data_IF_491363834386
#
_entry.id   IF_491363834386
#
_cell.length_a   1.000
_cell.length_b   1.000
_cell.length_c   1.000
_cell.angle_alpha   90.00
_cell.angle_beta   90.00
_cell.angle_gamma   90.00
#
_symmetry.space_group_name_H-M   'P 1'
#
loop_
_entity.id
_entity.type
_entity.pdbx_description
1 polymer ?
#
# COMPACT_ATOMS: atom_id res chain seq x y z
N UNK A 1 20.11 -29.50 14.39
CA UNK A 1 20.82 -27.92 14.77
C UNK A 1 19.79 -26.64 14.54
N UNK A 2 20.40 -25.87 15.28
CA UNK A 2 19.72 -24.84 15.90
C UNK A 2 19.72 -23.82 14.51
N UNK A 3 18.46 -23.41 13.83
CA UNK A 3 18.21 -22.67 12.74
C UNK A 3 19.07 -21.32 13.12
N UNK A 4 19.66 -20.34 12.06
CA UNK A 4 20.63 -19.30 12.20
C UNK A 4 19.60 -18.35 12.02
N UNK A 5 19.56 -17.00 12.53
CA UNK A 5 18.59 -15.79 11.88
C UNK A 5 20.00 -15.44 10.96
N UNK A 6 18.80 -15.78 9.52
CA UNK A 6 19.77 -14.33 8.51
C UNK A 6 18.76 -13.05 7.87
N UNK A 7 19.14 -12.55 7.22
CA UNK A 7 19.19 -11.28 6.24
C UNK A 7 17.61 -12.07 5.55
N UNK A 8 16.63 -11.10 5.10
CA UNK A 8 15.92 -11.41 4.08
C UNK A 8 16.08 -10.08 2.92
N UNK A 9 16.70 -10.40 1.79
CA UNK A 9 17.19 -8.97 0.59
C UNK A 9 15.76 -9.14 -0.13
N UNK A 10 15.56 -8.08 -0.58
CA UNK A 10 14.12 -7.53 -1.74
C UNK A 10 15.44 -7.18 -2.94
N UNK A 11 14.90 -8.42 -3.61
CA UNK A 11 15.75 -7.71 -5.05
C UNK A 11 15.07 -7.50 -6.38
N UNK A 12 13.63 -7.63 -6.12
CA UNK A 12 12.72 -6.90 -6.63
C UNK A 12 11.72 -5.88 -6.61
N UNK A 13 11.41 -4.98 -6.67
CA UNK A 13 9.84 -4.46 -6.24
C UNK A 13 9.55 -3.44 -7.46
N UNK A 14 8.22 -4.05 -7.49
CA UNK A 14 7.60 -3.49 -8.86
C UNK A 14 5.27 -3.59 -8.32
N UNK A 15 5.24 -1.70 -9.29
CA UNK A 15 3.72 -2.34 -8.58
C UNK A 15 2.97 -2.00 -10.30
N UNK A 16 2.27 -2.03 -10.19
CA UNK A 16 0.20 -1.23 -11.32
C UNK A 16 1.12 0.47 -11.34
N UNK A 17 0.41 1.26 -12.30
CA UNK A 17 -0.20 2.57 -11.93
C UNK A 17 -1.16 1.97 -10.97
N UNK A 18 -1.95 3.38 -10.02
CA UNK A 18 -3.24 3.68 -9.02
C UNK A 18 -3.93 4.38 -10.15
N UNK A 19 -5.26 3.20 -10.12
CA UNK A 19 -6.54 4.03 -10.38
C UNK A 19 -7.51 4.21 -9.88
N UNK A 20 -8.56 5.40 -10.38
CA UNK A 20 -9.59 6.08 -9.37
C UNK A 20 -10.24 5.17 -9.20
N UNK A 21 -11.33 4.46 -8.07
CA UNK A 21 -12.52 4.22 -7.59
C UNK A 21 -13.21 4.90 -8.22
N UNK A 22 -14.42 4.89 -7.95
CA UNK A 22 -15.23 3.26 -9.30
C UNK A 22 -15.19 3.86 -10.74
N UNK A 23 -14.65 4.79 -11.12
CA UNK A 23 -14.85 5.48 -12.69
C UNK A 23 -13.81 5.52 -13.23
N UNK A 24 -12.28 5.16 -12.55
CA UNK A 24 -10.92 5.61 -13.32
C UNK A 24 -10.55 4.52 -14.19
N UNK A 25 -9.77 4.47 -14.30
CA UNK A 25 -8.85 3.81 -15.69
C UNK A 25 -8.66 2.23 -15.28
N UNK A 26 -9.30 1.89 -14.38
CA UNK A 26 -8.83 0.34 -13.52
C UNK A 26 -10.79 -0.02 -13.27
N UNK A 27 -11.53 0.67 -13.81
CA UNK A 27 -12.97 0.04 -13.43
C UNK A 27 -13.28 -1.21 -13.72
N UNK A 28 -12.68 -1.55 -15.00
CA UNK A 28 -13.62 -2.54 -15.31
C UNK A 28 -12.11 -3.90 -15.86
N UNK A 29 -10.87 -3.76 -14.97
CA UNK A 29 -9.84 -4.68 -14.80
C UNK A 29 -10.08 -5.48 -13.60
N UNK A 30 -10.04 -6.32 -13.74
CA UNK A 30 -9.94 -7.70 -12.42
C UNK A 30 -8.48 -6.69 -11.73
N UNK A 31 -8.82 -7.39 -10.51
CA UNK A 31 -7.92 -7.32 -9.03
C UNK A 31 -6.87 -8.14 -9.37
N UNK A 32 -7.08 -9.64 -9.96
CA UNK A 32 -6.08 -10.35 -10.27
C UNK A 32 -5.41 -10.33 -11.22
N UNK A 33 -5.97 -9.73 -12.25
CA UNK A 33 -4.72 -9.19 -13.37
C UNK A 33 -4.10 -8.55 -13.10
N UNK A 34 -4.56 -7.15 -12.19
CA UNK A 34 -3.33 -6.24 -12.10
C UNK A 34 -2.26 -7.10 -10.98
N UNK A 35 -2.87 -7.83 -10.04
CA UNK A 35 -1.55 -8.96 -9.62
C UNK A 35 -0.91 -9.83 -10.45
N UNK A 36 -1.37 -10.16 -11.56
CA UNK A 36 -0.33 -10.95 -12.16
C UNK A 36 0.30 -10.23 -12.73
N UNK A 37 0.14 -8.84 -13.10
CA UNK A 37 1.02 -7.64 -13.46
C UNK A 37 2.06 -7.47 -13.18
N UNK A 38 1.94 -7.34 -11.80
CA UNK A 38 2.64 -6.89 -10.90
C UNK A 38 3.76 -7.82 -10.62
N UNK A 39 3.33 -9.40 -10.44
CA UNK A 39 4.28 -10.49 -10.25
C UNK A 39 4.81 -10.98 -11.21
N UNK A 40 4.62 -10.94 -12.70
CA UNK A 40 5.51 -10.82 -13.46
C UNK A 40 6.03 -9.87 -13.80
N UNK A 41 6.00 -8.77 -13.69
CA UNK A 41 7.19 -7.12 -13.50
C UNK A 41 7.99 -7.50 -12.72
N UNK A 42 8.25 -7.84 -11.05
CA UNK A 42 9.10 -8.58 -10.18
C UNK A 42 9.81 -9.42 -10.76
N UNK A 43 9.32 -10.28 -11.47
CA UNK A 43 10.00 -11.32 -11.49
C UNK A 43 10.98 -10.90 -13.20
N UNK A 44 10.56 -10.08 -13.90
CA UNK A 44 11.21 -9.25 -15.23
C UNK A 44 12.51 -8.76 -14.43
N UNK A 45 12.22 -8.05 -13.40
CA UNK A 45 13.63 -7.45 -13.03
C UNK A 45 14.63 -8.74 -12.35
N UNK A 46 14.16 -9.63 -12.29
CA UNK A 46 15.50 -10.82 -11.57
C UNK A 46 15.60 -12.06 -12.73
N UNK A 47 15.79 -11.60 -13.85
CA UNK A 47 15.59 -12.75 -15.32
C UNK A 47 16.82 -13.84 -14.99
N UNK A 48 18.06 -13.53 -13.84
CA UNK A 48 18.51 -14.65 -13.50
C UNK A 48 17.91 -15.90 -12.30
N UNK A 49 16.85 -15.32 -12.04
CA UNK A 49 16.35 -16.24 -10.84
C UNK A 49 15.39 -17.21 -11.45
N UNK A 50 15.79 -18.63 -11.36
CA UNK A 50 14.43 -19.72 -11.41
C UNK A 50 13.59 -19.59 -10.22
N UNK A 51 11.99 -19.05 -11.03
CA UNK A 51 11.39 -19.31 -10.92
C UNK A 51 11.05 -20.17 -9.99
N UNK A 52 11.34 -21.44 -10.25
CA UNK A 52 11.16 -22.97 -9.51
C UNK A 52 11.67 -22.83 -8.06
N UNK A 53 12.53 -22.15 -7.60
CA UNK A 53 13.38 -21.67 -6.24
C UNK A 53 11.75 -21.14 -5.39
N UNK A 54 11.07 -20.48 -6.41
CA UNK A 54 10.07 -19.95 -5.48
C UNK A 54 8.97 -20.77 -4.81
N UNK A 55 8.90 -20.67 -3.21
CA UNK A 55 8.30 -21.84 -2.41
C UNK A 55 7.22 -21.08 -2.46
N UNK A 56 6.42 -20.06 -2.31
CA UNK A 56 5.49 -19.02 -1.40
C UNK A 56 5.00 -17.60 -2.09
N UNK A 57 4.11 -17.67 -2.07
CA UNK A 57 3.17 -15.70 -2.48
C UNK A 57 2.71 -15.37 -1.40
N UNK A 58 2.84 -14.45 -0.87
CA UNK A 58 2.19 -14.06 0.22
C UNK A 58 1.44 -12.84 -0.27
N UNK A 59 0.13 -12.38 -0.37
CA UNK A 59 -0.53 -11.52 -0.90
C UNK A 59 -1.52 -10.86 0.25
N UNK A 60 -1.46 -9.55 0.17
CA UNK A 60 -2.46 -8.54 1.02
C UNK A 60 -3.70 -8.15 0.02
N UNK A 61 -4.67 -9.02 0.71
CA UNK A 61 -6.12 -8.15 0.25
C UNK A 61 -6.81 -8.22 1.24
N UNK A 62 -7.74 -6.60 1.25
CA UNK A 62 -8.27 -6.15 2.72
C UNK A 62 -9.69 -6.59 2.46
N UNK A 63 -9.80 -6.91 1.59
CA UNK A 63 -11.43 -7.14 1.27
C UNK A 63 -11.43 -8.70 0.29
N UNK A 64 -11.16 -9.85 0.69
CA UNK A 64 -10.36 -10.82 0.00
C UNK A 64 -12.32 -11.66 -0.15
N UNK A 65 -13.03 -11.12 -1.45
CA UNK A 65 -14.07 -11.45 -1.47
C UNK A 65 -14.30 -11.30 -3.08
N UNK A 66 -15.61 -11.63 -4.06
CA UNK A 66 -15.59 -11.39 -5.98
C UNK A 66 -14.77 -11.76 -6.37
N UNK A 67 -14.21 -10.67 -7.45
CA UNK A 67 -13.15 -11.08 -8.30
C UNK A 67 -11.78 -10.48 -7.75
N UNK A 68 -11.61 -10.41 -6.48
CA UNK A 68 -10.56 -10.41 -5.73
C UNK A 68 -10.43 -11.65 -4.17
N UNK A 69 -11.28 -12.61 -4.52
CA UNK A 69 -12.30 -13.16 -3.75
C UNK A 69 -11.00 -14.73 -3.91
N UNK A 70 -11.42 -16.02 -3.19
CA UNK A 70 -10.98 -17.04 -3.03
C UNK A 70 -9.23 -16.99 -2.22
N UNK A 71 -8.57 -17.37 -3.16
CA UNK A 71 -7.42 -17.53 -2.82
C UNK A 71 -6.65 -16.53 -3.58
N UNK A 72 -6.70 -15.42 -3.60
CA UNK A 72 -6.26 -14.42 -4.95
C UNK A 72 -4.28 -14.36 -5.11
N UNK A 73 -3.97 -14.84 -4.00
CA UNK A 73 -2.48 -14.93 -4.11
C UNK A 73 -2.33 -16.47 -5.12
N UNK A 74 -2.91 -17.28 -4.38
CA UNK A 74 -2.39 -18.79 -5.39
C UNK A 74 -3.01 -18.53 -6.64
N UNK A 75 -3.98 -18.08 -7.34
CA UNK A 75 -4.60 -18.27 -8.48
C UNK A 75 -3.76 -16.86 -9.50
N UNK A 76 -3.37 -15.78 -8.85
CA UNK A 76 -2.48 -15.03 -9.13
C UNK A 76 -1.06 -15.49 -9.41
N UNK A 77 -0.31 -16.04 -8.22
CA UNK A 77 0.65 -16.77 -8.95
C UNK A 77 0.31 -17.60 -9.83
N UNK A 78 -0.04 -18.71 -10.01
CA UNK A 78 -0.68 -19.24 -11.15
C UNK A 78 -1.03 -18.95 -12.64
N UNK A 79 -1.95 -17.83 -12.84
CA UNK A 79 -2.01 -16.75 -13.62
C UNK A 79 -0.29 -16.36 -14.31
N UNK A 80 0.18 -15.81 -13.60
CA UNK A 80 1.81 -15.31 -13.70
C UNK A 80 2.43 -16.22 -14.40
N UNK A 81 1.93 -17.62 -14.57
CA UNK A 81 2.84 -18.34 -15.05
C UNK A 81 3.55 -18.78 -14.73
N UNK A 82 3.70 -18.81 -12.94
CA UNK A 82 4.88 -19.19 -11.80
C UNK A 82 4.79 -21.22 -11.85
N UNK A 83 5.12 -21.68 -11.87
CA UNK A 83 5.50 -23.15 -11.40
C UNK A 83 4.27 -23.75 -10.44
N UNK A 84 2.98 -25.21 -10.59
CA UNK A 84 2.79 -25.35 -9.88
C UNK A 84 3.20 -25.67 -8.23
N UNK A 85 4.45 -26.05 -7.96
CA UNK A 85 5.10 -26.16 -6.58
C UNK A 85 5.16 -24.43 -5.71
N UNK A 86 4.74 -23.38 -6.35
CA UNK A 86 4.77 -22.03 -5.41
C UNK A 86 3.46 -22.39 -4.78
N UNK A 87 3.60 -22.46 -3.49
CA UNK A 87 2.30 -22.28 -2.65
C UNK A 87 1.61 -20.73 -3.28
N UNK A 88 0.34 -19.84 -2.09
CA UNK A 88 -0.10 -19.18 -2.02
C UNK A 88 -0.98 -19.19 -0.43
N UNK A 89 -0.87 -17.82 -0.33
CA UNK A 89 -1.43 -17.23 0.92
C UNK A 89 -2.43 -15.63 0.91
N UNK A 90 -3.64 -15.70 0.98
CA UNK A 90 -3.91 -14.37 0.91
C UNK A 90 -3.94 -13.83 2.69
N UNK A 91 -3.73 -12.88 2.95
CA UNK A 91 -3.56 -11.77 4.54
C UNK A 91 -4.37 -10.67 4.40
N UNK A 92 -4.93 -10.28 5.40
CA UNK A 92 -5.81 -9.40 5.46
C UNK A 92 -5.24 -8.76 6.92
N UNK A 93 -4.85 -7.30 6.83
CA UNK A 93 -4.70 -6.75 7.66
C UNK A 93 -5.40 -5.05 7.38
N UNK A 94 -6.29 -5.22 6.46
CA UNK A 94 -6.81 -4.18 6.18
C UNK A 94 -5.98 -3.55 4.92
N UNK A 95 -5.49 -1.95 5.57
CA UNK A 95 -4.82 -1.51 5.16
C UNK A 95 -3.33 -1.93 4.99
N UNK A 96 -2.72 -2.71 5.97
CA UNK A 96 -1.23 -3.04 5.86
C UNK A 96 -0.85 -4.43 5.52
N UNK A 97 -2.30 -5.24 4.52
CA UNK A 97 -2.07 -6.32 4.11
C UNK A 97 -1.08 -6.72 3.19
N UNK A 98 -0.63 -5.80 2.57
CA UNK A 98 0.70 -5.42 1.35
C UNK A 98 1.88 -5.73 2.67
N UNK A 99 2.24 -4.58 3.45
CA UNK A 99 3.30 -4.79 4.14
C UNK A 99 3.46 -6.10 5.49
N UNK A 100 2.28 -6.40 5.35
CA UNK A 100 1.74 -7.59 6.56
C UNK A 100 2.88 -8.39 5.72
N UNK A 101 2.24 -8.95 4.19
CA UNK A 101 3.10 -9.78 3.54
C UNK A 101 4.44 -9.90 3.11
N UNK A 102 4.67 -8.58 2.83
CA UNK A 102 6.48 -8.72 3.01
C UNK A 102 6.77 -8.70 4.30
N UNK A 103 6.51 -8.53 5.50
CA UNK A 103 6.67 -8.97 6.68
C UNK A 103 6.85 -10.30 6.57
N UNK A 104 5.82 -11.15 6.74
CA UNK A 104 5.36 -12.91 7.12
C UNK A 104 6.58 -13.60 6.00
N UNK A 105 7.24 -12.65 4.36
CA UNK A 105 7.67 -13.43 3.73
C UNK A 105 8.97 -12.88 4.12
N UNK A 106 10.13 -12.11 4.25
CA UNK A 106 10.95 -11.94 5.10
C UNK A 106 11.19 -12.72 6.46
N UNK A 107 10.19 -12.78 7.45
CA UNK A 107 10.22 -13.60 8.96
C UNK A 107 10.64 -15.08 8.21
N UNK A 108 9.73 -15.61 7.01
CA UNK A 108 10.51 -16.68 6.77
C UNK A 108 11.37 -17.23 6.20
N UNK A 109 11.98 -16.62 5.58
CA UNK A 109 13.65 -16.74 4.99
C UNK A 109 14.78 -16.27 6.38
N UNK A 110 14.28 -15.64 7.14
CA UNK A 110 14.89 -14.95 8.24
C UNK A 110 15.40 -16.53 9.26
N UNK A 111 13.65 -16.74 9.14
CA UNK A 111 14.46 -18.40 10.23
C UNK A 111 14.53 -19.56 9.26
N UNK A 112 14.79 -19.25 8.32
CA UNK A 112 15.35 -20.25 7.46
C UNK A 112 14.54 -21.75 7.17
N UNK A 113 13.22 -21.44 7.05
CA UNK A 113 12.32 -22.36 6.20
C UNK A 113 11.70 -21.78 4.54
N UNK A 114 12.42 -20.78 4.20
CA UNK A 114 12.19 -20.57 2.89
C UNK A 114 13.21 -19.64 2.28
N UNK A 115 13.50 -19.91 1.12
CA UNK A 115 14.85 -19.39 0.83
C UNK A 115 14.84 -17.96 -0.59
N UNK A 116 13.30 -17.97 -1.51
CA UNK A 116 12.52 -17.25 -1.98
C UNK A 116 11.20 -17.41 -2.16
N UNK A 117 10.66 -16.63 -1.58
CA UNK A 117 9.43 -15.97 -1.68
C UNK A 117 8.77 -14.50 -2.20
N UNK A 118 7.68 -14.56 -2.97
CA UNK A 118 7.03 -13.64 -3.47
C UNK A 118 5.99 -12.38 -2.49
N UNK A 119 6.40 -11.57 -2.11
CA UNK A 119 5.08 -10.93 -1.03
C UNK A 119 4.85 -9.49 -1.92
N UNK A 120 3.18 -9.49 -2.07
CA UNK A 120 2.89 -8.05 -2.05
C UNK A 120 1.41 -7.80 -1.94
N UNK A 121 0.59 -7.03 -3.14
CA UNK A 121 -0.68 -6.69 -2.43
C UNK A 121 -1.45 -7.02 -3.60
N UNK A 122 -3.02 -7.01 -3.66
CA UNK A 122 -4.00 -6.44 -4.61
C UNK A 122 -5.29 -5.85 -4.34
N UNK A 123 -5.68 -4.67 -4.70
CA UNK A 123 -7.28 -4.63 -4.18
C UNK A 123 -7.44 -3.80 -5.61
N UNK A 124 -8.92 -3.78 -5.74
CA UNK A 124 -9.92 -3.34 -6.58
C UNK A 124 -11.46 -2.74 -5.52
N UNK A 125 -11.00 -1.30 -5.45
CA UNK A 125 -12.24 -0.88 -4.78
C UNK A 125 -13.23 -0.58 -6.04
N UNK A 126 -12.69 -0.41 -7.00
CA UNK A 126 -13.53 0.11 -8.26
C UNK A 126 -14.82 -1.54 -8.35
N UNK A 127 -14.35 -2.84 -8.12
CA UNK A 127 -15.07 -3.76 -8.42
C UNK A 127 -15.52 -4.26 -6.96
N UNK A 128 -15.29 -4.45 -6.08
CA UNK A 128 -15.03 -4.58 -4.65
C UNK A 128 -15.52 -3.21 -3.56
N UNK A 129 -16.14 -3.56 -3.11
CA UNK A 129 -16.69 -1.99 -2.04
C UNK A 129 -15.76 -2.44 -0.91
N UNK A 130 -15.38 -1.21 -0.15
CA UNK A 130 -14.77 -1.33 1.05
C UNK A 130 -15.07 -2.18 2.28
N UNK A 131 -16.43 -2.05 2.20
CA UNK A 131 -17.30 -3.33 3.13
C UNK A 131 -17.61 -4.61 2.81
N UNK A 132 -17.43 -4.87 1.37
CA UNK A 132 -17.56 -6.13 0.66
C UNK A 132 -19.06 -5.85 0.06
N UNK A 133 -19.42 -6.77 -0.33
CA UNK A 133 -20.59 -6.76 -1.26
C UNK A 133 -21.93 -7.05 0.06
N UNK A 134 -21.33 -7.80 1.07
CA UNK A 134 -21.88 -8.37 1.92
C UNK A 134 -21.80 -8.17 3.27
N UNK A 135 -21.76 -6.49 4.07
CA UNK A 135 -21.44 -6.70 5.08
C UNK A 135 -22.07 -7.14 6.54
N UNK A 136 -21.37 -7.83 7.38
CA UNK A 136 -22.40 -8.44 8.54
C UNK A 136 -21.14 -8.33 10.18
N UNK A 137 -21.73 -7.61 10.42
CA UNK A 137 -20.88 -7.14 11.69
C UNK A 137 -21.81 -8.22 12.67
N UNK A 138 -20.70 -8.75 13.78
CA UNK A 138 -21.00 -8.89 15.03
C UNK A 138 -22.24 -8.35 15.78
N UNK A 139 -23.27 -8.26 16.12
CA UNK A 139 -24.36 -7.42 17.15
C UNK A 139 -23.43 -7.13 18.40
N UNK A 140 -22.78 -8.19 18.92
CA UNK A 140 -21.75 -7.70 20.08
C UNK A 140 -21.00 -6.50 20.00
N UNK A 141 -20.50 -6.23 19.11
CA UNK A 141 -20.00 -4.50 19.18
C UNK A 141 -20.55 -3.58 19.66
N UNK A 142 -21.83 -3.51 19.52
CA UNK A 142 -22.84 -2.91 20.40
C UNK A 142 -23.17 -2.70 22.08
N UNK A 143 -22.61 -3.74 22.18
CA UNK A 143 -22.70 -4.04 23.45
C UNK A 143 -21.87 -3.18 24.75
N UNK A 144 -20.82 -2.56 24.34
CA UNK A 144 -19.52 -1.82 24.79
C UNK A 144 -19.36 -0.65 24.13
N UNK A 145 -19.34 0.75 24.52
CA UNK A 145 -19.44 1.56 24.13
C UNK A 145 -17.73 1.70 23.43
N UNK A 146 -16.61 1.33 23.83
CA UNK A 146 -15.35 1.43 23.35
C UNK A 146 -15.57 0.45 22.23
N UNK A 147 -16.26 -0.37 21.72
CA UNK A 147 -16.50 -1.39 20.62
C UNK A 147 -17.74 -0.77 19.50
N UNK A 148 -18.00 -0.09 20.24
CA UNK A 148 -18.77 0.86 18.51
C UNK A 148 -17.82 1.20 17.72
N UNK A 149 -17.10 1.94 17.56
CA UNK A 149 -15.82 2.05 16.92
C UNK A 149 -15.27 1.43 15.56
N UNK A 150 -15.56 -0.08 15.99
CA UNK A 150 -15.02 -0.61 15.18
C UNK A 150 -16.17 -0.59 13.94
N UNK A 151 -17.86 -0.24 14.57
CA UNK A 151 -18.40 -0.08 13.24
C UNK A 151 -18.20 1.09 12.40
N UNK A 152 -17.45 2.21 13.03
CA UNK A 152 -17.62 3.76 12.77
C UNK A 152 -16.60 3.61 11.06
N UNK A 153 -17.51 4.32 10.00
CA UNK A 153 -16.96 4.51 8.65
C UNK A 153 -15.66 4.87 8.82
N UNK A 154 -14.90 5.04 8.10
CA UNK A 154 -13.01 5.95 8.39
C UNK A 154 -13.01 7.31 8.31
N UNK A 155 -14.02 7.78 7.63
CA UNK A 155 -14.20 9.26 7.55
C UNK A 155 -14.48 9.89 8.70
N UNK A 156 -14.94 8.84 9.78
CA UNK A 156 -16.06 9.10 11.02
C UNK A 156 -14.72 9.09 11.95
N UNK A 157 -13.88 8.46 11.88
CA UNK A 157 -12.83 8.01 12.88
C UNK A 157 -11.75 9.05 12.55
N UNK A 158 -11.42 9.62 11.10
CA UNK A 158 -10.93 10.89 11.26
C UNK A 158 -11.29 12.04 11.73
N UNK A 159 -12.81 11.92 11.63
CA UNK A 159 -13.38 13.39 12.04
C UNK A 159 -12.93 13.37 13.96
N UNK A 160 -13.01 12.06 14.61
CA UNK A 160 -12.67 11.89 15.73
C UNK A 160 -11.40 12.20 16.05
N UNK A 161 -10.13 11.85 15.37
CA UNK A 161 -9.32 12.55 15.09
C UNK A 161 -8.21 13.78 15.00
N UNK A 162 -9.19 14.47 14.24
CA UNK A 162 -9.43 15.94 13.96
C UNK A 162 -9.77 16.47 15.29
N UNK A 163 -10.87 16.41 16.15
CA UNK A 163 -11.46 16.81 17.14
C UNK A 163 -10.61 16.87 18.38
N UNK A 164 -9.68 15.43 18.55
CA UNK A 164 -9.30 15.24 19.46
C UNK A 164 -7.75 15.62 19.62
N UNK A 165 -7.08 15.61 18.39
CA UNK A 165 -5.82 16.28 17.84
C UNK A 165 -6.23 18.05 17.64
N UNK A 166 -7.03 18.61 17.30
CA UNK A 166 -7.93 19.99 17.11
C UNK A 166 -6.86 19.81 15.89
N UNK A 167 -6.77 19.16 14.90
CA UNK A 167 -6.17 19.65 13.53
C UNK A 167 -7.16 19.91 12.60
N UNK A 168 -6.84 21.77 11.98
CA UNK A 168 -7.71 22.47 11.68
C UNK A 168 -8.37 21.84 10.15
N UNK A 169 -9.25 22.42 9.43
CA UNK A 169 -10.11 22.71 7.75
C UNK A 169 -8.47 22.53 7.35
N UNK A 170 -8.08 24.38 7.82
CA UNK A 170 -6.90 24.91 6.82
C UNK A 170 -5.74 24.14 6.65
N UNK A 171 -5.35 23.18 8.23
CA UNK A 171 -4.36 22.31 7.71
C UNK A 171 -4.22 21.10 7.55
N UNK A 172 -5.29 20.36 6.94
CA UNK A 172 -5.65 19.36 5.88
C UNK A 172 -5.63 19.73 4.66
N UNK A 173 -6.38 20.88 4.52
CA UNK A 173 -6.14 21.35 3.33
C UNK A 173 -4.61 21.77 2.80
N UNK A 174 -3.97 22.65 3.62
CA UNK A 174 -2.75 22.55 3.12
C UNK A 174 -1.96 21.34 3.16
N UNK A 175 -2.29 20.53 4.11
CA UNK A 175 -1.32 18.94 3.62
C UNK A 175 -1.30 18.76 2.71
N UNK A 176 -3.12 18.83 1.88
CA UNK A 176 -3.71 17.88 0.99
C UNK A 176 -2.94 18.13 -0.23
N UNK A 177 -2.77 19.72 -0.70
CA UNK A 177 -1.98 20.15 -1.60
C UNK A 177 -0.67 19.82 -1.73
N UNK A 178 -0.49 20.34 -0.72
CA UNK A 178 1.81 19.83 -0.76
C UNK A 178 1.75 18.68 -1.11
N UNK A 179 0.21 17.48 -0.92
CA UNK A 179 0.63 16.32 -1.62
C UNK A 179 0.20 15.91 -2.77
N UNK A 180 -0.67 16.72 -3.40
CA UNK A 180 -0.79 16.51 -4.86
C UNK A 180 0.06 17.73 -5.71
N UNK A 181 1.09 18.46 -5.07
CA UNK A 181 1.91 19.58 -5.58
C UNK A 181 3.05 18.14 -5.81
N UNK A 182 3.67 17.67 -4.59
CA UNK A 182 4.80 16.59 -4.82
C UNK A 182 4.82 15.45 -5.53
N UNK A 183 3.61 14.79 -5.58
CA UNK A 183 3.02 13.90 -6.99
C UNK A 183 3.53 14.62 -7.91
N UNK A 184 2.95 15.57 -8.78
CA UNK A 184 3.20 15.75 -9.99
C UNK A 184 4.42 16.31 -10.18
N UNK A 185 5.31 16.73 -9.45
CA UNK A 185 6.43 16.65 -9.23
C UNK A 185 7.45 15.54 -9.26
N UNK A 186 6.91 15.08 -8.86
CA UNK A 186 7.60 13.27 -8.93
C UNK A 186 7.04 12.80 -10.41
N UNK A 187 5.77 12.75 -10.60
CA UNK A 187 5.56 11.68 -11.99
C UNK A 187 6.24 12.65 -13.38
N UNK A 188 6.60 14.31 -13.28
CA UNK A 188 7.20 14.84 -14.16
C UNK A 188 8.78 14.81 -14.06
N UNK A 189 9.08 14.47 -13.20
CA UNK A 189 10.87 13.84 -12.76
C UNK A 189 11.22 12.68 -13.34
N UNK A 190 10.02 11.66 -13.25
CA UNK A 190 10.13 10.44 -13.28
C UNK A 190 10.74 9.40 -12.49
N UNK A 191 10.16 10.42 -11.49
CA UNK A 191 10.22 9.55 -9.94
C UNK A 191 10.15 8.11 -9.53
N UNK A 192 9.02 7.62 -10.30
CA UNK A 192 8.32 6.46 -10.45
C UNK A 192 8.46 5.34 -11.73
N UNK A 193 9.49 5.55 -12.56
CA UNK A 193 9.64 5.21 -13.76
C UNK A 193 10.49 3.40 -13.37
N UNK A 194 11.24 3.62 -12.01
CA UNK A 194 12.44 2.44 -11.43
C UNK A 194 10.78 1.13 -11.20
N UNK A 195 9.90 1.94 -10.62
CA UNK A 195 8.58 1.06 -9.84
C UNK A 195 7.04 0.34 -10.23
N UNK A 196 7.14 1.74 -11.37
CA UNK A 196 5.43 1.49 -12.54
C UNK A 196 5.56 0.45 -13.13
N UNK A 197 5.54 -0.58 -13.01
CA UNK A 197 5.40 -1.17 -14.92
C UNK A 197 3.96 -0.94 -15.84
N UNK A 198 4.22 -0.12 -16.93
CA UNK A 198 3.14 -0.19 -17.78
C UNK A 198 2.21 -1.13 -18.05
N UNK A 199 1.15 -0.93 -18.11
CA UNK A 199 -0.48 -1.64 -17.87
C UNK A 199 -0.95 -1.44 -19.43
N UNK A 200 -1.46 -2.46 -19.57
CA UNK A 200 -2.02 -2.32 -21.22
C UNK A 200 -3.39 -2.93 -20.95
N UNK A 201 -4.30 -1.34 -20.87
CA UNK A 201 -5.83 -2.02 -20.72
C UNK A 201 -6.05 -1.94 -22.18
N UNK A 202 -7.46 -3.68 -21.64
CA UNK A 202 -8.23 -4.17 -22.94
C UNK A 202 -9.53 -3.84 -22.44
N UNK A 203 -10.13 -2.82 -23.73
CA UNK A 203 -11.71 -2.77 -23.60
C UNK A 203 -12.09 -3.54 -24.56
N UNK A 204 -13.25 -4.37 -24.10
CA UNK A 204 -14.07 -4.98 -25.40
C UNK A 204 -15.72 -4.43 -25.26
N UNK A 205 -15.94 -3.57 -26.22
CA UNK A 205 -17.21 -3.31 -26.52
C UNK A 205 -18.20 -3.50 -27.79
N UNK A 206 -19.28 -3.87 -28.15
CA UNK A 206 -20.15 -3.83 -29.15
C UNK A 206 -20.14 -2.84 -30.44
N UNK A 207 -19.96 -3.10 -31.20
CA UNK A 207 -20.44 -1.92 -32.09
C UNK A 207 -21.97 -2.33 -32.58
N UNK A 208 -22.24 -1.12 -32.03
CA UNK A 208 -23.97 -1.47 -32.35
C UNK A 208 -24.78 -1.08 -33.80
N UNK A 209 -23.92 -0.72 -34.38
CA UNK A 209 -23.84 -0.82 -35.84
C UNK A 209 -23.68 -1.47 -36.97
N UNK A 210 -22.79 -2.74 -36.88
CA UNK A 210 -22.46 -3.97 -37.24
C UNK A 210 -22.55 -4.87 -36.28
N UNK A 211 -22.78 -5.08 -35.05
CA UNK A 211 -22.96 -6.42 -34.36
C UNK A 211 -21.60 -6.30 -33.96
N UNK A 212 -20.17 -6.76 -34.65
CA UNK A 212 -19.24 -7.03 -34.07
C UNK A 212 -18.60 -6.25 -32.84
N UNK A 213 -17.43 -7.04 -32.43
CA UNK A 213 -16.76 -7.11 -30.77
C UNK A 213 -15.64 -5.83 -31.26
N UNK A 214 -15.50 -5.03 -31.18
CA UNK A 214 -14.29 -3.62 -30.69
C UNK A 214 -13.60 -3.55 -29.75
N UNK A 215 -12.21 -3.98 -30.20
CA UNK A 215 -11.40 -4.43 -29.00
C UNK A 215 -10.42 -2.84 -29.29
N UNK A 216 -9.95 -1.93 -27.87
CA UNK A 216 -9.30 -0.97 -28.06
C UNK A 216 -8.44 -1.06 -26.97
N UNK A 217 -7.18 -1.16 -27.33
CA UNK A 217 -6.26 -1.17 -26.33
C UNK A 217 -5.16 0.36 -26.13
N UNK A 218 -5.27 0.24 -24.42
CA UNK A 218 -4.26 1.82 -24.46
C UNK A 218 -3.27 1.32 -22.95
N UNK A 219 -1.86 2.01 -23.61
CA UNK A 219 -0.68 1.88 -22.45
C UNK A 219 -1.15 2.88 -21.46
N UNK A 220 -0.86 2.29 -20.03
CA UNK A 220 -0.86 3.33 -18.94
C UNK A 220 0.17 3.07 -18.41
N UNK A 221 0.98 4.39 -17.64
CA UNK A 221 2.08 4.50 -16.83
C UNK A 221 2.37 5.09 -15.61
N UNK A 222 1.18 5.76 -15.59
CA UNK A 222 1.35 7.03 -14.38
C UNK A 222 -0.05 6.84 -13.82
N UNK A 223 0.01 7.24 -12.15
CA UNK A 223 -0.78 7.27 -11.16
C UNK A 223 -1.84 7.93 -11.52
N UNK A 224 -3.48 7.75 -11.52
CA UNK A 224 -4.28 8.41 -12.09
C UNK A 224 -4.88 9.76 -11.14
N UNK A 225 -4.09 9.66 -10.13
CA UNK A 225 -4.80 10.63 -8.44
C UNK A 225 -4.55 11.62 -8.65
N UNK A 226 -3.02 11.91 -9.41
CA UNK A 226 -2.63 13.80 -8.79
C UNK A 226 -3.51 14.36 -9.55
N UNK A 227 -3.61 15.97 -9.23
CA UNK A 227 -4.11 17.06 -9.88
C UNK A 227 -3.38 18.20 -9.82
N UNK A 228 -2.99 18.81 -10.63
CA UNK A 228 -2.61 19.80 -11.02
C UNK A 228 -3.31 20.88 -10.67
N UNK A 229 -4.54 21.05 -10.94
CA UNK A 229 -5.36 22.75 -10.29
C UNK A 229 -5.79 22.53 -8.90
N UNK A 230 -5.31 21.18 -8.09
CA UNK A 230 -5.81 21.60 -6.35
C UNK A 230 -5.17 22.64 -5.77
N UNK A 231 -5.80 23.56 -4.95
CA UNK A 231 -5.57 24.84 -4.43
C UNK A 231 -6.26 25.09 -2.98
N UNK A 232 -6.11 25.96 -2.22
CA UNK A 232 -6.47 26.42 -1.19
C UNK A 232 -8.02 26.49 -1.02
N UNK A 233 -8.29 27.69 -1.87
CA UNK A 233 -9.41 28.39 -2.40
C UNK A 233 -10.47 27.03 -2.90
N UNK A 234 -9.75 26.13 -3.53
CA UNK A 234 -10.46 24.99 -4.20
C UNK A 234 -10.97 23.33 -3.16
N UNK A 235 -10.35 23.50 -2.42
CA UNK A 235 -10.63 23.14 -1.04
C UNK A 235 -11.18 23.20 -0.30
N UNK A 236 -11.28 25.10 0.43
CA UNK A 236 -12.00 25.45 0.89
C UNK A 236 -13.82 25.52 0.88
N UNK A 237 -14.07 25.09 -0.67
CA UNK A 237 -15.27 25.23 -1.22
C UNK A 237 -15.79 23.78 -1.17
N UNK A 238 -15.17 22.74 -0.87
CA UNK A 238 -15.62 21.85 -0.75
C UNK A 238 -16.50 21.50 0.79
N UNK A 239 -17.96 20.68 0.87
CA UNK A 239 -18.61 20.05 2.22
C UNK A 239 -17.96 19.06 2.56
N UNK A 240 -17.94 19.22 3.76
CA UNK A 240 -17.98 18.22 4.83
C UNK A 240 -18.55 16.84 4.57
N UNK A 241 -18.24 15.46 4.39
CA UNK A 241 -18.70 14.33 3.90
C UNK A 241 -19.20 12.90 5.00
N UNK A 242 -18.52 13.20 6.43
CA UNK A 242 -18.76 12.21 7.64
C UNK A 242 -19.53 12.74 8.59
N UNK A 243 -19.15 14.22 8.74
CA UNK A 243 -19.68 14.61 9.92
C UNK A 243 -20.73 15.79 9.65
N UNK A 244 -21.66 15.95 10.60
CA UNK A 244 -22.32 17.36 10.24
C UNK A 244 -21.31 18.78 11.31
N UNK A 245 -20.98 19.61 10.60
CA UNK A 245 -20.02 20.55 10.94
C UNK A 245 -18.43 19.78 11.56
N UNK A 246 -18.21 18.63 10.45
CA UNK A 246 -16.91 18.43 10.15
C UNK A 246 -16.12 19.30 9.87
N UNK A 247 -14.77 18.39 9.51
CA UNK A 247 -13.83 19.15 8.94
C UNK A 247 -12.97 18.61 7.56
N UNK A 248 -13.12 16.81 7.73
CA UNK A 248 -13.27 15.86 6.25
C UNK A 248 -13.60 16.21 5.45
N UNK A 249 -12.81 16.17 4.35
CA UNK A 249 -14.23 16.07 3.04
C UNK A 249 -12.98 15.31 1.74
N UNK A 250 -13.82 15.42 0.93
CA UNK A 250 -13.14 14.38 -0.26
C UNK A 250 -11.92 15.18 -0.79
N UNK A 251 -11.23 16.35 -0.34
CA UNK A 251 -10.15 16.74 -1.05
C UNK A 251 -8.95 16.47 0.06
N UNK A 252 -9.75 16.65 1.36
CA UNK A 252 -8.44 16.29 2.39
C UNK A 252 -8.16 14.69 2.62
N UNK A 253 -9.43 13.57 2.06
CA UNK A 253 -9.48 12.30 2.01
C UNK A 253 -8.52 11.45 0.87
N UNK A 254 -7.54 10.28 1.52
CA UNK A 254 -7.52 9.60 0.43
C UNK A 254 -8.48 9.12 -0.62
N UNK A 255 -7.77 8.84 -1.90
CA UNK A 255 -8.80 8.46 -2.77
C UNK A 255 -8.91 6.52 -2.48
N UNK A 256 -10.58 6.58 -3.14
CA UNK A 256 -10.54 5.37 -3.49
C UNK A 256 -9.72 4.65 -4.49
N UNK A 257 -9.40 3.59 -4.73
CA UNK A 257 -8.15 3.41 -5.32
C UNK A 257 -8.21 1.21 -6.19
N UNK A 258 -7.52 1.37 -7.39
CA UNK A 258 -7.54 -0.25 -7.73
C UNK A 258 -5.91 -0.10 -8.06
N UNK A 259 -5.42 -1.43 -7.79
CA UNK A 259 -3.78 -1.72 -7.87
C UNK A 259 -3.09 -2.78 -7.07
N UNK A 260 -1.95 -3.32 -7.72
CA UNK A 260 -1.34 -4.01 -7.32
C UNK A 260 -0.06 -4.03 -7.34
N UNK A 261 0.97 -4.62 -6.15
CA UNK A 261 2.32 -4.37 -6.05
C UNK A 261 2.87 -5.50 -5.63
N UNK A 262 3.62 -6.10 -6.25
CA UNK A 262 5.15 -7.56 -5.69
C UNK A 262 5.98 -7.49 -5.36
N UNK A 263 6.84 -7.95 -4.56
CA UNK A 263 7.95 -7.51 -4.08
C UNK A 263 8.75 -9.23 -4.06
N UNK A 264 10.22 -9.35 -4.84
CA UNK A 264 10.46 -10.50 -4.69
C UNK A 264 11.99 -11.07 -3.67
N UNK A 265 11.62 -11.72 -1.99
CA UNK A 265 12.23 -11.50 -1.20
C UNK A 265 12.94 -12.87 -1.10
N UNK A 266 14.38 -12.93 -0.96
CA UNK A 266 15.31 -14.14 -0.97
C UNK A 266 16.38 -14.19 -0.19
N UNK A 267 16.96 -15.13 0.52
CA UNK A 267 18.03 -15.39 1.18
C UNK A 267 19.04 -14.96 0.85
N UNK A 268 20.39 -14.92 1.33
CA UNK A 268 21.95 -14.40 1.38
C UNK A 268 22.36 -16.06 0.57
N UNK A 269 21.83 -16.94 0.20
CA UNK A 269 22.23 -18.73 -1.02
C UNK A 269 21.26 -18.23 -1.85
N UNK A 270 19.91 -17.65 -1.96
CA UNK A 270 19.82 -17.49 -3.22
C UNK A 270 20.57 -16.16 -3.84
N UNK A 271 21.23 -15.30 -3.32
CA UNK A 271 21.80 -13.52 -4.06
C UNK A 271 23.10 -14.39 -4.03
N UNK A 272 23.61 -15.28 -4.02
CA UNK A 272 24.61 -16.00 -4.11
C UNK A 272 24.36 -17.22 -5.59
N UNK A 273 23.66 -17.94 -5.34
CA UNK A 273 23.23 -19.41 -6.36
C UNK A 273 22.92 -18.19 -7.42
N UNK A 274 22.09 -17.39 -7.66
CA UNK A 274 21.77 -17.00 -8.65
C UNK A 274 22.28 -15.54 -9.46
N UNK A 275 23.37 -15.01 -8.81
CA UNK A 275 24.12 -13.79 -8.76
C UNK A 275 23.18 -12.63 -8.82
N UNK A 276 22.25 -12.56 -7.53
CA UNK A 276 21.35 -11.64 -8.17
C UNK A 276 21.93 -9.98 -7.12
N UNK A 277 21.74 -8.95 -7.61
CA UNK A 277 22.16 -7.82 -6.50
C UNK A 277 20.76 -7.29 -5.57
N UNK A 278 21.29 -7.48 -4.38
CA UNK A 278 19.91 -7.22 -3.60
C UNK A 278 19.59 -5.55 -3.91
N UNK A 279 18.49 -4.86 -3.93
CA UNK A 279 17.94 -4.03 -3.99
C UNK A 279 17.82 -2.93 -2.09
N UNK A 280 17.53 -4.10 -1.32
CA UNK A 280 17.34 -3.94 -0.15
C UNK A 280 17.40 -4.59 0.75
N UNK A 281 17.34 -4.50 2.01
CA UNK A 281 17.13 -5.37 2.98
C UNK A 281 15.64 -5.47 3.47
N UNK A 282 14.75 -6.49 4.35
CA UNK A 282 13.80 -5.89 5.12
C UNK A 282 14.34 -5.69 6.42
N UNK A 283 14.29 -4.76 7.58
CA UNK A 283 14.87 -4.59 8.71
C UNK A 283 14.32 -5.61 9.91
N UNK A 284 12.62 -4.33 10.34
CA UNK A 284 11.85 -4.53 11.02
C UNK A 284 10.22 -4.46 10.54
N UNK A 285 9.56 -5.23 11.95
CA UNK A 285 7.62 -5.07 11.27
C UNK A 285 7.36 -4.69 12.89
N UNK A 286 6.55 -3.94 12.83
CA UNK A 286 5.40 -3.95 13.97
C UNK A 286 4.49 -3.69 14.03
N UNK A 287 3.17 -4.60 14.35
CA UNK A 287 1.91 -3.75 14.96
C UNK A 287 1.52 -3.45 16.38
N UNK A 288 0.62 -2.49 16.49
CA UNK A 288 -0.52 -2.03 17.88
C UNK A 288 -1.49 -1.95 17.39
N UNK A 289 -2.35 -2.37 18.29
CA UNK A 289 -3.77 -1.78 18.70
C UNK A 289 -3.95 -0.36 19.31
N UNK A 290 -4.89 0.29 18.98
CA UNK A 290 -5.68 1.54 19.39
C UNK A 290 -6.89 1.49 19.48
N UNK A 291 -7.73 2.03 20.33
CA UNK A 291 -9.29 2.18 19.82
C UNK A 291 -9.51 2.25 18.92
N UNK A 292 -10.87 1.91 18.05
CA UNK A 292 -10.97 1.67 16.74
C UNK A 292 -11.71 3.09 16.11
N UNK A 293 -11.99 3.78 17.24
CA UNK A 293 -12.84 5.15 17.19
C UNK A 293 -11.93 6.31 16.76
N UNK A 294 -10.48 5.97 16.71
CA UNK A 294 -9.30 7.12 16.70
C UNK A 294 -8.43 6.05 15.66
N UNK A 295 -8.46 4.87 15.11
CA UNK A 295 -7.57 4.20 13.90
C UNK A 295 -6.54 5.26 13.44
N UNK A 296 -7.02 6.10 12.61
CA UNK A 296 -5.78 7.18 12.49
C UNK A 296 -4.72 6.90 13.14
N UNK A 297 -4.33 6.92 14.62
CA UNK A 297 -3.27 7.52 15.18
C UNK A 297 -2.46 6.23 15.12
N UNK A 298 -2.99 5.21 14.95
CA UNK A 298 -2.35 3.63 14.77
C UNK A 298 -0.45 3.55 14.37
N UNK A 299 -0.39 4.34 13.79
CA UNK A 299 0.92 4.58 12.80
C UNK A 299 2.40 5.26 14.63
N UNK A 300 1.69 5.85 15.43
CA UNK A 300 2.14 6.40 16.74
C UNK A 300 2.43 5.42 17.70
N UNK A 301 2.05 4.52 17.62
CA UNK A 301 2.17 3.80 18.65
C UNK A 301 2.93 2.14 17.28
N UNK A 302 3.18 2.01 16.44
CA UNK A 302 3.66 1.35 15.86
C UNK A 302 5.00 1.65 14.91
N UNK A 303 5.39 2.67 15.02
CA UNK A 303 6.71 3.68 14.67
C UNK A 303 7.75 3.53 15.73
N UNK A 304 7.48 3.69 16.93
CA UNK A 304 8.50 3.77 18.19
C UNK A 304 8.70 2.04 18.37
N UNK A 305 7.78 1.03 18.36
CA UNK A 305 8.18 -0.49 17.94
C UNK A 305 8.78 -0.94 17.24
N UNK A 306 8.83 -0.63 16.10
CA UNK A 306 9.46 -1.16 14.80
C UNK A 306 10.93 -0.33 15.07
N UNK A 307 10.83 0.79 15.29
CA UNK A 307 12.58 1.35 15.66
C UNK A 307 12.77 0.45 16.49
N UNK A 308 12.52 0.38 17.70
CA UNK A 308 13.04 0.02 18.71
C UNK A 308 13.30 -1.89 18.24
N UNK A 309 12.19 -2.18 17.60
CA UNK A 309 12.87 -3.86 17.14
C UNK A 309 14.07 -4.05 16.26
N UNK A 310 14.14 -2.54 15.36
CA UNK A 310 15.49 -2.80 14.73
C UNK A 310 16.42 -2.10 15.17
N UNK A 311 16.55 -1.14 16.61
CA UNK A 311 17.66 -0.52 17.08
C UNK A 311 18.11 0.48 16.69
N UNK A 312 16.81 1.22 16.14
CA UNK A 312 17.43 2.54 15.76
C UNK A 312 16.24 3.43 16.01
N UNK A 313 16.48 4.73 15.86
CA UNK A 313 15.57 6.02 16.08
C UNK A 313 15.34 6.87 15.01
N UNK A 314 14.51 7.32 14.86
CA UNK A 314 13.66 8.05 14.57
C UNK A 314 14.23 9.00 13.20
N UNK A 315 15.45 9.61 13.93
CA UNK A 315 16.49 10.04 13.51
C UNK A 315 17.26 9.94 12.57
N UNK A 316 17.21 8.14 12.61
CA UNK A 316 18.02 7.92 11.49
C UNK A 316 16.94 7.30 10.12
N UNK A 317 15.82 7.39 10.43
CA UNK A 317 14.90 7.34 8.89
C UNK A 317 15.35 8.64 8.20
N UNK A 318 15.88 8.57 6.76
CA UNK A 318 15.68 9.66 6.12
C UNK A 318 14.74 9.18 4.60
N UNK A 319 14.00 8.25 4.82
CA UNK A 319 12.66 8.57 4.36
C UNK A 319 11.27 7.86 4.68
N UNK A 320 9.90 8.88 4.94
CA UNK A 320 9.12 7.86 5.69
C UNK A 320 7.55 7.72 4.79
N UNK A 321 6.79 6.77 4.24
CA UNK A 321 6.20 6.19 4.11
C UNK A 321 4.88 7.00 5.08
N UNK A 322 4.39 7.33 5.09
CA UNK A 322 2.98 7.73 6.22
C UNK A 322 1.82 7.46 5.16
N UNK A 323 0.91 6.44 4.93
CA UNK A 323 -0.01 5.77 4.60
C UNK A 323 -1.20 7.54 4.84
N UNK A 324 -1.41 8.59 3.82
CA UNK A 324 -2.55 9.28 4.14
C UNK A 324 -3.99 8.79 3.58
N UNK A 325 -4.37 8.03 5.11
CA UNK A 325 -6.15 8.11 4.74
C UNK A 325 -6.67 8.96 4.45
N UNK A 326 -6.09 9.88 5.78
CA UNK A 326 -6.92 11.38 6.07
C UNK A 326 -5.63 12.07 5.92
N UNK A 327 -5.61 13.76 5.91
CA UNK A 327 -5.02 14.57 6.09
C UNK A 327 -4.91 14.95 7.83
N UNK A 328 -6.49 14.53 8.38
CA UNK A 328 -6.27 14.74 9.87
C UNK A 328 -5.55 13.31 10.58
N UNK A 329 -5.60 12.38 10.37
CA UNK A 329 -4.63 11.62 10.66
C UNK A 329 -3.16 11.60 10.56
N UNK A 330 -2.92 11.84 9.67
CA UNK A 330 -1.11 11.95 9.28
C UNK A 330 -0.61 13.31 9.90
N UNK A 331 -1.39 14.31 10.31
CA UNK A 331 -1.17 15.59 10.81
C UNK A 331 -0.57 15.17 12.36
N UNK A 332 -1.84 14.28 12.87
CA UNK A 332 -2.04 14.42 14.34
C UNK A 332 -0.34 13.35 14.24
N UNK A 333 -0.56 12.45 13.81
CA UNK A 333 0.91 11.09 13.70
C UNK A 333 2.04 12.12 13.56
N UNK A 334 2.67 12.75 13.00
CA UNK A 334 3.27 14.11 12.83
C UNK A 334 3.90 14.76 13.92
N UNK A 335 2.34 15.44 14.32
CA UNK A 335 2.54 16.13 15.99
C UNK A 335 2.73 15.18 16.21
N UNK A 336 2.35 14.18 16.82
CA UNK A 336 2.30 13.61 18.51
C UNK A 336 3.93 12.97 18.30
N UNK A 337 4.91 12.87 17.24
CA UNK A 337 6.10 11.85 17.36
C UNK A 337 6.96 13.32 16.68
N UNK A 338 7.20 14.34 16.57
CA UNK A 338 7.67 15.21 16.02
C UNK A 338 8.37 14.82 14.87
N UNK A 339 7.86 14.08 13.78
CA UNK A 339 8.20 13.62 12.62
C UNK A 339 8.69 14.77 11.56
N UNK A 340 10.04 14.93 10.97
CA UNK A 340 10.13 15.84 10.11
C UNK A 340 9.35 15.59 8.73
N UNK A 341 8.55 16.65 8.78
CA UNK A 341 8.06 16.58 6.97
C UNK A 341 8.92 16.66 6.11
N UNK A 342 10.08 17.19 5.70
CA UNK A 342 10.76 17.08 4.69
C UNK A 342 11.07 15.31 4.28
N UNK A 343 11.04 14.78 5.79
CA UNK A 343 11.03 13.49 5.20
C UNK A 343 9.56 12.18 5.03
N UNK A 344 8.97 12.90 4.99
CA UNK A 344 7.38 11.96 5.07
C UNK A 344 7.08 12.55 3.36
N UNK A 345 6.77 11.45 2.78
CA UNK A 345 5.84 11.04 1.47
C UNK A 345 6.29 12.40 0.98
N UNK A 346 7.85 12.03 0.14
CA UNK A 346 8.45 13.32 -0.52
C UNK A 346 8.07 12.84 -1.97
N UNK A 347 7.61 12.01 -2.22
CA UNK A 347 6.81 11.92 -3.77
C UNK A 347 5.24 12.09 -3.59
N UNK A 348 4.71 12.79 -2.72
CA UNK A 348 3.52 12.83 -2.29
C UNK A 348 2.76 11.63 -1.74
N UNK A 349 1.68 11.55 -1.13
CA UNK A 349 1.02 10.48 -0.69
C UNK A 349 -0.20 9.89 -0.91
N UNK A 350 -1.07 9.21 -0.37
CA UNK A 350 -2.38 8.48 -0.63
C UNK A 350 -3.62 9.36 -0.81
N UNK A 351 -3.28 10.88 -0.53
CA UNK A 351 -3.97 12.05 -0.78
C UNK A 351 -4.13 11.95 -2.44
N UNK A 352 -3.12 12.35 -2.65
CA UNK A 352 -2.98 12.68 -4.05
C UNK A 352 -2.70 11.05 -5.24
N UNK A 353 -2.00 10.30 -4.67
CA UNK A 353 -1.58 8.83 -5.73
C UNK A 353 -2.45 8.01 -5.39
N UNK A 354 -3.00 7.78 -4.22
CA UNK A 354 -4.45 7.17 -3.89
C UNK A 354 -4.08 5.92 -2.90
N UNK A 355 -5.18 5.02 -2.31
CA UNK A 355 -4.98 3.93 -1.31
C UNK A 355 -5.72 2.58 -1.73
N UNK A 356 -5.07 1.73 -2.61
CA UNK A 356 -5.91 0.21 -2.64
C UNK A 356 -5.36 -0.57 -1.97
N UNK A 357 -6.27 -0.58 -0.92
CA UNK A 357 -5.96 -0.80 0.56
C UNK A 357 -4.67 -2.29 0.55
N UNK A 358 -5.19 -3.28 0.25
CA UNK A 358 -4.34 -4.19 0.58
C UNK A 358 -3.28 -4.00 -0.19
N UNK A 359 -3.40 -3.69 -1.53
CA UNK A 359 -1.90 -3.45 -2.12
C UNK A 359 -1.20 -2.16 -1.54
N UNK A 360 -1.23 -1.12 -0.85
CA UNK A 360 -0.85 -0.06 -0.26
C UNK A 360 0.42 -0.33 -0.15
N UNK A 361 0.43 -1.33 1.12
CA UNK A 361 1.82 -1.82 1.82
C UNK A 361 3.12 -2.46 0.76
N UNK A 362 2.47 -3.11 -0.32
CA UNK A 362 3.63 -3.47 -1.07
C UNK A 362 4.11 -2.57 -2.21
N UNK A 363 2.94 -1.28 -2.58
CA UNK A 363 3.07 -0.22 -3.86
C UNK A 363 4.28 0.61 -2.77
N UNK A 364 3.84 1.21 -1.60
CA UNK A 364 4.85 2.01 -0.89
C UNK A 364 6.29 1.24 -0.44
N UNK A 365 5.90 -0.08 -0.07
CA UNK A 365 7.56 -0.56 -0.03
C UNK A 365 8.49 -0.56 -1.35
N UNK A 366 7.57 -0.61 -2.44
CA UNK A 366 8.31 -0.23 -3.91
C UNK A 366 8.85 0.72 -3.94
N UNK A 367 8.40 2.37 -3.63
CA UNK A 367 8.39 3.53 -3.33
C UNK A 367 9.83 3.26 -2.73
N UNK A 368 9.62 3.20 -1.55
CA UNK A 368 10.65 2.71 -0.66
C UNK A 368 11.88 2.34 -0.76
N UNK A 369 11.64 1.77 -1.37
CA UNK A 369 13.09 0.44 -1.89
C UNK A 369 13.78 1.60 -3.27
N UNK A 370 12.96 1.33 -4.08
CA UNK A 370 13.59 2.79 -5.29
C UNK A 370 14.29 4.16 -5.14
N UNK A 371 13.42 4.67 -4.34
CA UNK A 371 13.58 6.26 -3.65
C UNK A 371 15.20 5.96 -2.72
N UNK A 372 14.93 5.45 -2.10
CA UNK A 372 16.28 5.03 -1.53
C UNK A 372 17.78 4.93 -1.79
N UNK A 373 17.70 4.04 -3.08
CA UNK A 373 18.59 4.31 -4.09
C UNK A 373 18.55 5.08 -4.91
N UNK A 374 17.78 5.87 -5.49
CA UNK A 374 18.03 7.36 -6.38
C UNK A 374 19.07 8.03 -5.22
N UNK A 375 18.28 8.17 -4.12
CA UNK A 375 18.98 9.82 -3.09
C UNK A 375 20.05 9.00 -2.13
N UNK A 376 20.51 7.92 -2.75
CA UNK A 376 21.64 7.59 -1.86
C UNK A 376 21.65 7.81 -0.25
N UNK A 377 20.31 7.46 -0.11
CA UNK A 377 19.54 7.01 1.42
C UNK A 377 19.58 6.08 2.31
N UNK A 378 19.82 5.56 3.21
CA UNK A 378 19.96 4.45 4.08
C UNK A 378 18.97 3.91 4.72
N UNK A 379 17.86 4.69 5.43
CA UNK A 379 16.85 4.11 6.13
C UNK A 379 15.71 4.55 5.36
N UNK A 380 14.62 3.71 5.36
CA UNK A 380 13.19 3.96 4.94
C UNK A 380 11.95 3.09 5.61
N UNK A 381 11.22 3.86 5.88
CA UNK A 381 9.94 3.23 6.89
C UNK A 381 8.52 3.22 5.73
N UNK A 382 7.97 2.04 6.13
CA UNK A 382 6.57 2.10 5.67
C UNK A 382 5.62 2.27 6.63
N UNK A 383 5.02 3.01 6.71
CA UNK A 383 4.14 2.93 7.69
C UNK A 383 2.22 3.24 7.75
N UNK A 384 1.65 2.71 8.40
CA UNK A 384 -0.31 3.28 8.06
C UNK A 384 -0.94 2.75 9.41
N UNK A 385 -2.20 3.57 9.40
CA UNK A 385 -3.59 3.54 10.02
C UNK A 385 -4.07 2.41 9.23
N UNK A 386 -4.56 1.17 10.37
CA UNK A 386 -5.31 0.31 9.86
C UNK A 386 -6.91 0.60 10.67
N UNK A 387 -7.90 -0.02 9.03
CA UNK A 387 -9.35 -0.15 10.31
C UNK A 387 -9.02 -0.85 11.49
N UNK A 388 -10.48 -0.66 12.41
CA UNK A 388 -10.63 -1.67 13.48
C UNK A 388 -9.88 -1.20 14.58
N UNK A 389 -8.71 -0.08 14.63
CA UNK A 389 -7.67 0.32 15.00
C UNK A 389 -6.79 0.22 15.70
N UNK A 390 -5.76 -0.69 14.50
CA UNK A 390 -4.56 -0.64 14.40
C UNK A 390 -3.46 0.45 14.01
N UNK A 391 -2.20 -0.07 14.02
CA UNK A 391 -0.92 0.95 13.48
C UNK A 391 0.10 -0.39 12.87
N UNK A 392 0.40 -0.41 11.66
CA UNK A 392 1.62 -1.10 10.86
C UNK A 392 3.02 -0.12 10.53
N UNK A 393 4.30 -0.65 10.95
CA UNK A 393 5.58 0.19 10.82
C UNK A 393 5.99 -1.08 10.47
N UNK A 394 6.79 -0.66 9.02
CA UNK A 394 7.85 -1.73 8.61
C UNK A 394 9.14 -0.87 7.92
N UNK A 395 10.39 -1.26 8.12
CA UNK A 395 11.52 -0.40 8.11
C UNK A 395 12.42 -1.34 6.97
N UNK A 396 13.05 -0.70 6.05
CA UNK A 396 13.84 -1.21 5.22
C UNK A 396 15.13 -0.39 5.23
N UNK A 397 16.04 -1.08 4.48
CA UNK A 397 17.61 -0.49 4.35
C UNK A 397 17.73 -0.67 3.17
N UNK A 398 18.63 0.13 2.58
CA UNK A 398 19.31 0.23 1.26
C UNK A 398 20.53 -0.83 1.40
N UNK A 399 21.11 -1.10 0.73
CA UNK A 399 22.33 -1.94 0.48
C UNK A 399 23.55 -1.06 -0.81
#
# INVERSE_FOLDING_TARGET
MAKQLQDAYIVAASRTPIGKAPRGMFKNTRPDELLVHAIRSAVAQVPGLDTKVIEDAIIGCAIPEAEQGLNVARMGALLAGLPNSVGGVTVNRFCASGLTALAMAADRIRVGESDAMIAGGCESMSMVPMMGNKPSMSPHIFDRNEDIGIAYGMGLTAEKVAERWKISREAQDAFSVESHRRAIAAQEAGEFNDEIAAYTITERFPDLATGEVKVRTREVSLDEGPRGETSMEGLAKLRTVFANKGSVTAGNSSQTSDGAGALIVVSEKMLKAFNLTPLARFVSFAVRGVPPEIMGIGPKEAIPAALKAAGLKIEDMDWIELNEAFAAQSLAVIQDLGLDPSKINPLGGAIALGHPLGATGAIRASTVVHGLRRRNFKYGMVTMCVGTGMGAAGIIERL
#
